data_IF_462422153900
#
_entry.id   IF_462422153900
#
_cell.length_a   1.000
_cell.length_b   1.000
_cell.length_c   1.000
_cell.angle_alpha   90.00
_cell.angle_beta   90.00
_cell.angle_gamma   90.00
#
_symmetry.space_group_name_H-M   'P 1'
#
loop_
_entity.id
_entity.type
_entity.pdbx_description
1 polymer ?
#
# COMPACT_ATOMS: atom_id res chain seq x y z
N UNK A 1 23.68 -13.45 53.01
CA UNK A 1 23.60 -14.05 51.75
C UNK A 1 22.25 -14.57 50.96
N UNK A 2 21.50 -13.46 50.54
CA UNK A 2 20.41 -13.50 49.64
C UNK A 2 20.80 -13.20 48.08
N UNK A 3 20.44 -14.46 47.92
CA UNK A 3 20.36 -14.80 46.38
C UNK A 3 19.30 -14.00 45.38
N UNK A 4 19.48 -13.11 45.00
CA UNK A 4 18.15 -12.28 44.46
C UNK A 4 17.82 -13.21 43.12
N UNK A 5 16.61 -13.82 42.94
CA UNK A 5 16.43 -14.72 41.81
C UNK A 5 16.12 -13.15 40.46
N UNK A 6 16.15 -13.82 39.61
CA UNK A 6 16.25 -13.18 38.13
C UNK A 6 14.89 -12.73 38.01
N UNK A 7 14.27 -11.70 38.01
CA UNK A 7 13.24 -11.11 37.31
C UNK A 7 12.75 -11.60 36.05
N UNK A 8 11.54 -12.64 35.81
CA UNK A 8 11.54 -12.93 34.38
C UNK A 8 11.46 -11.75 33.26
N UNK A 9 11.90 -11.14 32.40
CA UNK A 9 11.39 -9.82 30.71
C UNK A 9 10.79 -11.12 30.48
N UNK A 10 9.53 -10.40 30.72
CA UNK A 10 7.74 -10.75 30.25
C UNK A 10 8.29 -10.68 28.82
N UNK A 11 7.15 -11.59 27.92
CA UNK A 11 6.25 -10.87 26.79
C UNK A 11 7.33 -12.04 26.11
N UNK A 12 7.09 -13.56 25.84
CA UNK A 12 7.60 -14.16 24.66
C UNK A 12 6.04 -14.75 24.13
N UNK A 13 5.29 -13.92 23.05
CA UNK A 13 4.06 -13.43 22.61
C UNK A 13 4.84 -13.49 21.27
N UNK A 14 4.24 -13.87 20.23
CA UNK A 14 4.47 -14.15 18.73
C UNK A 14 5.16 -12.67 18.24
N UNK A 15 5.85 -12.03 17.87
CA UNK A 15 5.62 -10.52 17.28
C UNK A 15 5.00 -10.58 16.30
N UNK A 16 4.44 -8.95 17.01
CA UNK A 16 3.04 -8.51 16.23
C UNK A 16 3.92 -8.07 14.98
N UNK A 17 2.95 -8.77 13.27
CA UNK A 17 3.34 -8.11 12.64
C UNK A 17 3.09 -7.10 11.84
N UNK A 18 4.05 -5.93 11.39
CA UNK A 18 3.88 -4.25 10.96
C UNK A 18 3.30 -4.77 9.58
N UNK A 19 2.32 -3.89 9.82
CA UNK A 19 1.60 -3.27 8.52
C UNK A 19 1.61 -2.07 7.75
N UNK A 20 2.31 -1.64 7.16
CA UNK A 20 2.22 -0.45 6.53
C UNK A 20 1.72 -0.09 5.83
N UNK A 21 0.40 0.88 5.46
CA UNK A 21 -0.80 1.00 4.86
C UNK A 21 -0.46 2.89 4.13
N UNK A 22 -0.19 2.65 3.17
CA UNK A 22 -0.52 4.33 2.31
C UNK A 22 -1.80 3.98 1.88
N UNK A 23 -1.93 6.21 2.03
CA UNK A 23 -3.18 5.95 1.80
C UNK A 23 -4.67 6.26 3.14
N UNK A 24 -3.40 5.61 4.29
CA UNK A 24 -4.48 5.59 5.15
C UNK A 24 -5.55 6.40 5.82
N UNK A 25 -5.44 7.88 5.60
CA UNK A 25 -6.43 8.46 5.71
C UNK A 25 -7.57 8.84 5.09
N UNK A 26 -7.37 7.97 3.59
CA UNK A 26 -8.51 7.95 2.85
C UNK A 26 -9.88 7.03 3.06
N UNK A 27 -11.17 6.87 2.75
CA UNK A 27 -12.01 6.47 2.68
C UNK A 27 -11.59 4.84 3.05
N UNK A 28 -10.97 4.20 2.03
CA UNK A 28 -11.04 2.94 1.91
C UNK A 28 -9.77 2.49 2.90
N UNK A 29 -8.58 3.35 3.39
CA UNK A 29 -7.85 3.34 4.13
C UNK A 29 -7.96 3.70 5.95
N UNK A 30 -8.79 4.27 6.20
CA UNK A 30 -9.58 4.09 7.55
C UNK A 30 -10.31 2.78 7.84
N UNK A 31 -11.09 2.50 6.65
CA UNK A 31 -11.46 1.14 6.90
C UNK A 31 -10.58 -0.06 7.42
N UNK A 32 -9.66 -0.67 5.81
CA UNK A 32 -8.70 -1.39 6.34
C UNK A 32 -7.77 -1.00 7.70
N UNK A 33 -7.75 0.01 8.34
CA UNK A 33 -6.94 0.12 9.19
C UNK A 33 -7.81 -0.25 10.49
N UNK A 34 -8.98 0.48 10.60
CA UNK A 34 -9.95 -0.33 11.39
C UNK A 34 -10.00 -1.82 11.92
N UNK A 35 -10.40 -1.93 10.18
CA UNK A 35 -10.08 -3.95 10.64
C UNK A 35 -9.21 -4.71 10.86
N UNK A 36 -8.04 -3.94 10.72
CA UNK A 36 -6.92 -4.52 10.76
C UNK A 36 -6.36 -4.14 12.11
N UNK A 37 -6.52 -3.20 12.93
CA UNK A 37 -7.19 -2.77 14.35
C UNK A 37 -7.43 -3.51 15.34
N UNK A 38 -7.95 -4.15 15.21
CA UNK A 38 -8.73 -5.09 16.07
C UNK A 38 -8.23 -6.28 16.19
N UNK A 39 -7.05 -6.78 15.39
CA UNK A 39 -6.51 -7.70 15.68
C UNK A 39 -5.03 -8.08 16.18
N UNK A 40 -4.92 -7.96 17.11
CA UNK A 40 -3.71 -7.70 17.80
C UNK A 40 -2.74 -8.90 17.89
N UNK A 41 -2.68 -10.06 16.33
CA UNK A 41 -1.44 -9.94 15.43
C UNK A 41 -0.81 -8.74 14.49
N UNK A 42 -1.60 -7.87 14.34
CA UNK A 42 -0.43 -6.47 14.01
C UNK A 42 -0.85 -5.19 14.33
N UNK A 43 0.39 -4.34 14.20
CA UNK A 43 0.73 -3.26 14.61
C UNK A 43 1.06 -2.41 12.81
N UNK A 44 -0.10 -1.34 12.95
CA UNK A 44 -0.53 -0.88 11.99
C UNK A 44 0.08 0.74 12.10
N UNK A 45 1.01 0.97 11.13
CA UNK A 45 1.61 2.02 10.87
C UNK A 45 0.97 2.40 9.01
N UNK A 46 0.98 3.81 9.33
CA UNK A 46 0.14 4.42 8.12
C UNK A 46 1.20 5.74 7.46
N UNK A 47 1.28 5.92 5.94
CA UNK A 47 1.61 7.04 5.75
C UNK A 47 0.21 7.52 4.44
N UNK A 48 0.21 8.80 4.96
CA UNK A 48 -0.71 9.43 3.91
C UNK A 48 0.07 11.30 3.89
N UNK A 49 -0.49 11.84 3.20
CA UNK A 49 0.27 13.26 3.22
C UNK A 49 -1.29 13.92 3.91
N UNK A 50 -2.38 13.46 4.01
CA UNK A 50 -3.59 14.11 4.93
C UNK A 50 -3.26 13.88 6.59
N UNK A 51 -4.04 14.48 7.16
CA UNK A 51 -3.83 14.48 8.75
C UNK A 51 -4.80 12.89 8.40
N UNK A 52 -5.08 12.09 9.31
CA UNK A 52 -5.84 11.07 9.97
C UNK A 52 -6.58 11.60 11.54
N UNK A 53 -7.67 12.45 11.04
CA UNK A 53 -8.45 12.61 12.62
C UNK A 53 -9.00 11.12 12.77
N UNK A 54 -9.08 11.25 14.46
CA UNK A 54 -10.38 10.08 14.71
C UNK A 54 -9.97 8.70 14.63
N UNK A 55 -8.08 8.65 14.44
CA UNK A 55 -7.49 7.39 14.05
C UNK A 55 -7.55 6.45 15.50
N UNK A 56 -7.31 5.28 15.32
CA UNK A 56 -6.99 4.55 16.66
C UNK A 56 -6.07 4.37 17.07
N UNK A 57 -5.70 4.68 19.03
CA UNK A 57 -4.88 5.38 19.73
C UNK A 57 -3.46 4.67 18.97
N UNK A 58 -3.79 2.92 19.09
CA UNK A 58 -2.71 2.11 18.71
C UNK A 58 -1.98 2.34 17.24
N UNK A 59 -2.54 2.66 15.84
CA UNK A 59 -2.31 3.27 15.04
C UNK A 59 -0.83 4.33 14.91
N UNK A 60 -0.24 3.91 14.34
CA UNK A 60 0.95 5.37 14.07
C UNK A 60 0.89 5.62 12.64
N UNK A 61 0.53 6.92 12.64
CA UNK A 61 0.06 7.68 11.19
C UNK A 61 1.50 8.79 11.37
N UNK A 62 2.04 8.72 10.50
CA UNK A 62 2.90 9.42 9.21
C UNK A 62 2.44 10.33 8.18
N UNK A 63 2.22 11.44 8.63
CA UNK A 63 1.94 12.65 7.35
C UNK A 63 3.20 13.26 6.93
N UNK A 64 3.51 12.47 5.75
CA UNK A 64 4.16 12.78 4.56
C UNK A 64 4.25 12.05 3.13
N UNK A 65 5.01 12.78 2.41
CA UNK A 65 4.99 12.36 1.17
C UNK A 65 5.37 10.96 1.15
N UNK A 66 5.04 10.32 0.22
CA UNK A 66 5.52 9.15 -0.16
C UNK A 66 6.97 8.86 -0.89
N UNK A 67 7.05 10.14 -1.28
CA UNK A 67 8.55 10.49 -2.27
C UNK A 67 9.71 10.58 -1.59
N UNK A 68 9.44 11.03 0.03
CA UNK A 68 10.24 11.87 1.45
C UNK A 68 11.13 10.74 1.46
N UNK A 69 12.27 11.17 1.75
CA UNK A 69 13.19 10.26 2.73
C UNK A 69 12.28 9.49 4.72
N UNK A 70 11.85 10.43 4.82
CA UNK A 70 10.94 9.94 5.94
C UNK A 70 10.12 8.98 5.69
N UNK A 71 9.33 8.94 4.07
CA UNK A 71 8.51 7.60 4.15
C UNK A 71 9.57 6.40 3.70
N UNK A 72 10.64 6.56 3.51
CA UNK A 72 11.76 5.34 3.22
C UNK A 72 11.98 5.39 4.82
N UNK A 73 12.58 5.41 5.71
CA UNK A 73 12.88 5.37 7.05
C UNK A 73 12.05 4.96 7.76
N UNK A 74 10.88 4.66 7.33
CA UNK A 74 9.46 3.29 7.86
C UNK A 74 10.03 2.14 7.48
N UNK A 75 10.21 2.06 6.42
CA UNK A 75 10.83 1.10 6.18
C UNK A 75 12.81 0.61 6.53
N UNK A 76 13.19 1.39 6.72
CA UNK A 76 14.12 1.15 6.77
C UNK A 76 14.85 0.98 8.32
N UNK A 77 14.09 1.52 9.08
CA UNK A 77 14.05 1.77 10.77
C UNK A 77 13.06 0.23 11.47
N UNK A 78 12.04 -0.34 10.50
CA UNK A 78 11.15 -1.22 11.27
C UNK A 78 10.89 -2.42 10.29
N UNK A 79 11.55 -3.53 11.08
CA UNK A 79 11.05 -4.83 10.09
C UNK A 79 9.79 -4.84 10.03
N UNK A 80 9.19 -4.65 8.70
CA UNK A 80 8.03 -4.52 7.66
C UNK A 80 7.49 -5.60 7.29
N UNK A 81 6.54 -6.17 7.80
CA UNK A 81 6.12 -7.58 7.55
C UNK A 81 4.98 -7.55 5.83
N UNK A 82 4.08 -6.16 5.55
CA UNK A 82 3.30 -6.03 4.66
C UNK A 82 3.37 -4.74 4.34
N UNK A 83 3.07 -4.42 3.04
CA UNK A 83 2.82 -3.53 2.73
C UNK A 83 1.68 -2.92 1.86
N UNK A 84 0.52 -2.34 2.57
CA UNK A 84 -0.88 -2.40 1.51
C UNK A 84 -1.01 -0.88 1.11
N UNK A 85 -0.47 -0.84 -0.04
CA UNK A 85 -0.46 0.37 -0.91
C UNK A 85 -2.06 0.90 -1.68
N UNK A 86 -2.35 1.87 -1.17
CA UNK A 86 -3.61 2.31 -1.89
C UNK A 86 -3.47 3.84 -1.45
N UNK A 87 -2.69 4.23 -1.38
CA UNK A 87 -2.39 5.76 -1.70
C UNK A 87 -2.15 6.69 -3.25
N UNK A 88 -3.37 6.39 -3.56
CA UNK A 88 -3.61 6.76 -5.42
C UNK A 88 -4.29 8.50 -5.22
N UNK A 89 -3.58 9.32 -5.53
CA UNK A 89 -3.98 10.51 -5.93
C UNK A 89 -4.70 10.87 -6.87
N UNK A 90 -6.20 11.47 -6.30
CA UNK A 90 -7.21 11.90 -7.32
C UNK A 90 -7.71 13.10 -7.22
N UNK A 91 -6.90 14.92 -7.01
CA UNK A 91 -7.29 15.65 -6.99
C UNK A 91 -7.22 16.32 -8.37
N UNK A 92 -8.36 16.65 -8.79
CA UNK A 92 -8.93 17.55 -10.00
C UNK A 92 -8.02 18.79 -10.17
N UNK A 93 -7.77 19.03 -9.05
CA UNK A 93 -6.87 20.35 -9.15
C UNK A 93 -5.63 20.19 -9.45
N UNK A 94 -4.71 19.08 -8.84
CA UNK A 94 -3.21 18.90 -8.83
C UNK A 94 -3.23 18.78 -10.99
N UNK A 95 -2.19 19.04 -11.35
CA UNK A 95 -1.55 19.09 -12.92
C UNK A 95 -1.63 17.71 -13.08
N UNK A 96 -0.96 16.96 -14.30
CA UNK A 96 -0.91 15.62 -14.32
C UNK A 96 -0.06 15.03 -14.46
N UNK A 97 1.23 16.20 -14.40
CA UNK A 97 2.80 16.25 -13.95
C UNK A 97 2.79 15.02 -12.16
N UNK A 98 2.06 16.36 -11.16
CA UNK A 98 1.92 16.42 -10.23
C UNK A 98 1.55 14.85 -9.78
N UNK A 99 0.48 14.37 -10.61
CA UNK A 99 -0.34 13.39 -10.12
C UNK A 99 0.37 12.36 -10.76
N UNK A 100 1.25 12.26 -11.91
CA UNK A 100 2.18 10.96 -12.47
C UNK A 100 3.18 10.99 -11.21
N UNK A 101 3.87 12.03 -11.27
CA UNK A 101 4.65 11.70 -9.90
C UNK A 101 4.74 11.57 -8.68
N UNK A 102 3.48 11.87 -8.08
CA UNK A 102 2.93 11.03 -7.12
C UNK A 102 2.25 9.48 -7.14
N UNK A 103 1.19 9.47 -7.97
CA UNK A 103 0.87 7.98 -8.07
C UNK A 103 2.08 7.16 -8.84
N UNK A 104 2.10 7.22 -9.86
CA UNK A 104 3.73 6.42 -10.23
C UNK A 104 5.05 6.67 -9.79
N UNK A 105 5.74 7.33 -9.52
CA UNK A 105 7.10 7.87 -9.23
C UNK A 105 6.49 7.44 -7.74
N UNK A 106 5.67 7.72 -6.38
CA UNK A 106 5.69 6.97 -5.38
C UNK A 106 5.28 5.40 -5.39
N UNK A 107 4.71 4.88 -6.04
CA UNK A 107 4.45 3.55 -6.07
C UNK A 107 5.80 3.18 -6.47
N UNK A 108 6.51 3.42 -7.79
CA UNK A 108 7.35 3.06 -8.07
C UNK A 108 8.92 2.79 -6.73
N UNK A 109 8.99 4.28 -6.16
CA UNK A 109 9.56 4.24 -4.95
C UNK A 109 9.06 3.02 -3.96
N UNK A 110 7.68 3.25 -3.46
CA UNK A 110 7.64 2.52 -1.75
C UNK A 110 7.80 0.27 -2.67
N UNK A 111 7.47 0.32 -4.12
CA UNK A 111 8.14 -0.87 -4.37
C UNK A 111 9.73 -1.42 -4.20
N UNK A 112 10.59 0.41 -3.99
CA UNK A 112 11.97 -0.54 -4.77
C UNK A 112 12.30 -0.53 -2.88
N UNK A 113 11.62 0.61 -2.09
CA UNK A 113 11.86 0.17 -0.48
C UNK A 113 11.28 -1.44 -0.27
N UNK A 114 10.17 -1.89 -0.67
CA UNK A 114 10.00 -3.39 -0.50
C UNK A 114 11.08 -3.93 -1.16
N UNK A 115 11.55 -3.83 -1.89
CA UNK A 115 12.79 -4.83 -2.43
C UNK A 115 13.84 -4.59 -1.45
N UNK A 116 14.39 -3.52 -1.63
CA UNK A 116 15.51 -3.07 -0.98
C UNK A 116 15.39 -3.46 1.14
N UNK A 117 14.73 -3.38 1.66
CA UNK A 117 14.36 -3.65 2.88
C UNK A 117 13.36 -5.24 3.40
N UNK A 118 12.85 -5.68 2.29
CA UNK A 118 12.93 -7.13 1.69
C UNK A 118 11.79 -7.37 2.71
N UNK A 119 10.73 -6.42 2.01
CA UNK A 119 9.21 -6.70 3.24
C UNK A 119 8.46 -7.73 2.19
N UNK A 120 8.17 -8.84 3.16
CA UNK A 120 7.71 -10.42 2.22
C UNK A 120 6.41 -10.32 1.80
N UNK A 121 5.52 -8.91 2.15
CA UNK A 121 4.30 -9.25 1.76
C UNK A 121 3.87 -7.66 1.15
N UNK A 122 3.51 -7.73 -0.12
CA UNK A 122 3.05 -6.41 -0.70
C UNK A 122 1.33 -6.88 -1.54
N UNK A 123 0.82 -5.92 -1.25
CA UNK A 123 -0.83 -5.64 -1.79
C UNK A 123 -0.99 -4.20 -2.48
N UNK A 124 -1.22 -4.29 -3.65
CA UNK A 124 -1.51 -3.43 -4.39
C UNK A 124 -2.92 -2.71 -4.66
N UNK A 125 -3.48 -1.94 -4.30
CA UNK A 125 -4.99 -1.90 -4.82
C UNK A 125 -4.91 -0.77 -6.35
N UNK A 126 -5.56 -2.08 -7.08
CA UNK A 126 -5.76 -0.88 -8.79
C UNK A 126 -6.98 -0.97 -8.18
N UNK A 127 -7.48 -1.14 -9.67
CA UNK A 127 -8.94 -0.92 -9.98
C UNK A 127 -9.68 -1.85 -11.10
N UNK A 128 -11.12 -2.27 -11.43
CA UNK A 128 -11.23 -3.04 -12.38
C UNK A 128 -11.63 -2.07 -13.88
N UNK A 129 -11.77 -1.04 -13.28
CA UNK A 129 -11.74 0.09 -14.37
C UNK A 129 -10.24 0.51 -15.81
N UNK A 130 -8.80 -0.48 -15.15
CA UNK A 130 -7.56 -0.49 -15.97
C UNK A 130 -8.48 -0.91 -17.21
N UNK A 131 -9.16 -2.42 -17.71
CA UNK A 131 -9.54 -2.80 -18.65
C UNK A 131 -10.04 -1.99 -19.53
N UNK A 132 -10.79 -0.67 -18.82
CA UNK A 132 -12.08 0.28 -19.72
C UNK A 132 -13.26 -0.45 -19.95
N UNK A 133 -14.07 0.07 -20.38
CA UNK A 133 -15.35 0.27 -21.03
C UNK A 133 -14.71 0.07 -22.31
N UNK A 134 -15.22 -1.05 -23.09
CA UNK A 134 -15.16 -1.46 -24.68
C UNK A 134 -16.34 -2.20 -25.18
N UNK A 135 -16.96 -2.13 -26.82
CA UNK A 135 -18.05 -2.63 -26.91
C UNK A 135 -17.34 -4.11 -27.46
N UNK A 136 -16.46 -4.40 -27.27
CA UNK A 136 -15.55 -5.74 -27.99
C UNK A 136 -15.19 -6.58 -26.40
N UNK A 137 -15.45 -5.63 -25.33
CA UNK A 137 -15.04 -6.70 -24.38
C UNK A 137 -16.08 -7.61 -23.74
N UNK A 138 -15.21 -9.01 -23.68
CA UNK A 138 -16.33 -10.11 -23.15
C UNK A 138 -17.18 -9.83 -21.95
N UNK A 139 -18.70 -10.50 -21.81
CA UNK A 139 -19.26 -10.08 -20.51
C UNK A 139 -18.38 -10.77 -19.06
N UNK A 140 -17.58 -11.59 -19.32
CA UNK A 140 -16.65 -11.82 -18.18
C UNK A 140 -15.10 -11.68 -18.50
N UNK A 141 -14.70 -10.07 -17.95
CA UNK A 141 -13.00 -10.45 -18.01
C UNK A 141 -12.03 -11.21 -16.99
N UNK A 142 -11.46 -11.75 -17.76
CA UNK A 142 -10.04 -12.67 -16.19
C UNK A 142 -9.46 -11.36 -15.94
N UNK A 143 -8.62 -11.96 -15.13
CA UNK A 143 -7.25 -10.94 -14.67
C UNK A 143 -5.82 -10.80 -15.45
N UNK A 144 -6.19 -11.85 -16.66
CA UNK A 144 -4.76 -11.65 -17.82
C UNK A 144 -5.56 -10.47 -19.13
N UNK A 145 -6.88 -9.97 -18.63
CA UNK A 145 -7.31 -9.00 -19.84
C UNK A 145 -6.55 -8.12 -20.37
N UNK A 146 -6.13 -7.55 -21.06
CA UNK A 146 -5.51 -6.18 -21.53
C UNK A 146 -6.17 -4.71 -20.89
N UNK A 147 -5.19 -4.15 -20.60
CA UNK A 147 -5.41 -2.86 -19.45
C UNK A 147 -5.20 -1.89 -20.31
N UNK A 148 -6.42 -1.81 -21.05
CA UNK A 148 -6.48 -0.58 -22.30
C UNK A 148 -7.37 0.55 -21.62
N UNK A 149 -7.84 0.57 -20.41
CA UNK A 149 -8.43 2.20 -20.16
C UNK A 149 -7.65 3.06 -20.32
N UNK A 150 -6.08 3.48 -20.59
CA UNK A 150 -5.44 4.64 -21.14
C UNK A 150 -5.90 5.09 -22.41
N UNK A 151 -5.92 4.22 -23.29
CA UNK A 151 -6.14 4.33 -24.78
C UNK A 151 -7.04 5.51 -24.95
N UNK A 152 -8.37 5.35 -24.23
CA UNK A 152 -9.98 5.83 -24.32
C UNK A 152 -9.76 7.01 -23.33
N UNK A 153 -9.45 6.85 -22.28
CA UNK A 153 -9.45 7.64 -20.51
C UNK A 153 -8.02 8.04 -20.38
N UNK A 154 -7.60 9.32 -20.66
CA UNK A 154 -6.02 9.66 -19.97
C UNK A 154 -6.43 9.91 -18.69
N UNK A 155 -7.42 9.88 -18.28
CA UNK A 155 -7.48 9.90 -16.42
C UNK A 155 -7.40 8.44 -15.94
N UNK A 156 -7.27 7.54 -16.43
CA UNK A 156 -7.14 6.02 -16.25
C UNK A 156 -5.25 5.98 -16.01
N UNK A 157 -4.58 6.41 -16.76
CA UNK A 157 -3.28 6.47 -17.12
C UNK A 157 -2.54 5.95 -15.96
N UNK A 158 -2.46 6.99 -15.01
CA UNK A 158 -1.55 6.62 -13.57
C UNK A 158 -2.26 5.06 -13.20
N UNK A 159 -3.36 5.11 -13.02
CA UNK A 159 -3.80 3.50 -12.42
C UNK A 159 -3.35 2.33 -13.21
N UNK A 160 -3.23 2.79 -14.41
CA UNK A 160 -2.69 1.42 -15.60
C UNK A 160 -1.67 1.73 -15.62
N UNK A 161 -0.58 2.52 -15.04
CA UNK A 161 0.99 2.37 -15.13
C UNK A 161 1.11 1.94 -13.61
N UNK A 162 0.47 2.09 -12.88
CA UNK A 162 0.53 1.19 -11.18
C UNK A 162 0.43 0.09 -11.06
N UNK A 163 -0.79 -0.63 -11.91
CA UNK A 163 -0.88 -1.75 -12.45
C UNK A 163 0.48 -2.62 -12.79
N UNK A 164 0.66 -2.26 -14.25
CA UNK A 164 2.22 -2.82 -14.58
C UNK A 164 3.16 -1.97 -13.89
N UNK A 165 3.04 -1.47 -13.00
CA UNK A 165 4.56 -1.40 -11.93
C UNK A 165 4.72 -2.59 -10.76
N UNK A 166 2.92 -2.88 -10.30
CA UNK A 166 3.25 -3.32 -9.43
C UNK A 166 3.01 -5.32 -10.44
N UNK A 167 2.58 -5.12 -11.31
CA UNK A 167 2.99 -6.60 -12.14
C UNK A 167 4.32 -6.86 -12.50
N UNK A 168 5.07 -5.95 -13.04
CA UNK A 168 6.48 -6.09 -13.10
C UNK A 168 7.25 -6.59 -12.15
N UNK A 169 6.79 -5.53 -10.86
CA UNK A 169 7.12 -5.97 -9.24
C UNK A 169 7.13 -7.77 -8.89
N UNK A 170 6.04 -8.23 -9.10
CA UNK A 170 5.58 -9.52 -8.81
C UNK A 170 6.55 -10.27 -10.07
N UNK A 171 7.36 -10.12 -10.89
CA UNK A 171 8.19 -10.93 -11.68
C UNK A 171 9.22 -10.93 -11.13
N UNK A 172 9.91 -9.50 -10.97
CA UNK A 172 11.06 -9.34 -10.58
C UNK A 172 11.18 -9.61 -9.22
N UNK A 173 10.59 -9.39 -8.19
CA UNK A 173 10.80 -10.04 -7.42
C UNK A 173 9.97 -11.22 -6.26
N UNK A 174 10.40 -12.23 -7.42
CA UNK A 174 9.65 -13.48 -6.64
C UNK A 174 9.53 -13.88 -4.88
N UNK A 175 10.57 -13.83 -4.67
CA UNK A 175 10.64 -13.77 -3.01
C UNK A 175 9.64 -13.20 -2.16
N UNK A 176 8.75 -11.48 -2.86
CA UNK A 176 8.11 -11.05 -2.18
C UNK A 176 6.62 -11.64 -2.85
N UNK A 177 5.45 -12.36 -1.55
CA UNK A 177 4.37 -11.93 -2.05
C UNK A 177 3.65 -10.86 -2.73
N UNK A 178 3.28 -10.68 -3.67
CA UNK A 178 2.91 -9.63 -4.69
C UNK A 178 1.49 -9.82 -4.88
N UNK A 179 0.10 -9.15 -4.11
CA UNK A 179 -0.83 -9.32 -4.26
C UNK A 179 -1.75 -7.70 -5.48
N UNK A 180 -2.07 -8.12 -6.93
CA UNK A 180 -2.74 -7.15 -7.10
C UNK A 180 -4.19 -6.93 -6.77
N UNK A 181 -4.96 -6.52 -6.54
CA UNK A 181 -6.22 -6.26 -6.42
C UNK A 181 -7.13 -5.29 -6.99
N UNK A 182 -7.79 -5.85 -7.75
CA UNK A 182 -8.92 -5.06 -8.74
C UNK A 182 -9.99 -4.42 -8.50
N UNK A 183 -10.60 -3.77 -7.54
CA UNK A 183 -12.12 -4.17 -6.90
C UNK A 183 -13.08 -3.01 -8.25
N UNK A 184 -14.28 -3.70 -8.11
CA UNK A 184 -14.95 -3.05 -9.12
C UNK A 184 -15.73 -1.94 -7.78
N UNK A 185 -15.54 -0.57 -8.50
CA UNK A 185 -16.51 0.53 -7.58
C UNK A 185 -18.20 0.31 -8.45
N UNK A 186 -18.89 0.23 -6.92
CA UNK A 186 -19.85 -0.07 -7.11
C UNK A 186 -20.29 1.85 -6.46
#
# INVERSE_FOLDING_TARGET
MSSGEPVPRGGDGPRRKKVVITGIAGRLGRVVARALHHDPRFLIEGLDRRPFPGKPKDVIHHQVDLRSKKARDVFRTGEVDALIHMGVMHDPRATTAELYSWNVGGTSKLLEYCATYNVPKVVVLSSANVYGPRPENPQFLTEEAPLLAAQRFPAMRDLVEIDHLASTFFWKARDIETVILRPVSR
#
